data_IF_375070153389
#
_entry.id   IF_375070153389
#
_cell.length_a   1.000
_cell.length_b   1.000
_cell.length_c   1.000
_cell.angle_alpha   90.00
_cell.angle_beta   90.00
_cell.angle_gamma   90.00
#
_symmetry.space_group_name_H-M   'P 1'
#
loop_
_entity.id
_entity.type
_entity.pdbx_description
1 polymer ?
2 water ?
#
# COMPACT_ATOMS: atom_id res chain seq x y z
N UNK A 1 3.66 29.14 -3.73
CA UNK A 1 2.86 28.03 -3.10
C UNK A 1 3.76 27.07 -2.30
N UNK A 2 3.15 26.01 -1.74
CA UNK A 2 3.87 25.03 -0.96
C UNK A 2 4.68 24.11 -1.87
N UNK A 3 5.79 23.60 -1.34
CA UNK A 3 6.66 22.73 -2.13
C UNK A 3 6.83 21.41 -1.41
N UNK A 4 6.74 20.31 -2.16
CA UNK A 4 6.90 19.00 -1.57
C UNK A 4 7.86 18.12 -2.35
N UNK A 5 8.53 17.22 -1.64
CA UNK A 5 9.46 16.27 -2.23
C UNK A 5 8.90 14.91 -1.86
N UNK A 6 8.81 14.02 -2.83
CA UNK A 6 8.26 12.68 -2.62
C UNK A 6 9.30 11.67 -3.08
N UNK A 7 9.71 10.74 -2.22
CA UNK A 7 10.65 9.70 -2.63
C UNK A 7 9.76 8.48 -2.96
N UNK A 8 10.12 7.70 -3.98
CA UNK A 8 9.29 6.58 -4.41
C UNK A 8 8.09 7.18 -5.17
N UNK A 9 8.32 8.27 -5.90
CA UNK A 9 7.26 9.00 -6.60
C UNK A 9 6.48 8.28 -7.70
N UNK A 10 7.04 7.20 -8.25
CA UNK A 10 6.34 6.46 -9.31
C UNK A 10 5.60 5.21 -8.84
N UNK A 11 5.64 4.90 -7.55
CA UNK A 11 4.89 3.74 -7.09
C UNK A 11 3.38 4.08 -6.98
N UNK A 12 2.57 3.13 -6.51
CA UNK A 12 1.14 3.35 -6.33
C UNK A 12 0.88 4.58 -5.46
N UNK A 13 1.46 4.59 -4.25
CA UNK A 13 1.26 5.68 -3.31
C UNK A 13 1.85 7.00 -3.75
N UNK A 14 3.05 6.95 -4.33
CA UNK A 14 3.68 8.16 -4.78
C UNK A 14 2.89 8.82 -5.90
N UNK A 15 2.46 8.02 -6.88
CA UNK A 15 1.69 8.60 -8.00
C UNK A 15 0.41 9.23 -7.49
N UNK A 16 -0.32 8.54 -6.62
CA UNK A 16 -1.54 9.13 -6.06
C UNK A 16 -1.27 10.35 -5.16
N UNK A 17 -0.19 10.32 -4.38
CA UNK A 17 0.10 11.47 -3.52
C UNK A 17 0.50 12.66 -4.38
N UNK A 18 1.27 12.41 -5.43
CA UNK A 18 1.70 13.51 -6.31
C UNK A 18 0.46 14.21 -6.90
N UNK A 19 -0.53 13.42 -7.31
CA UNK A 19 -1.77 13.95 -7.88
C UNK A 19 -2.50 14.78 -6.86
N UNK A 20 -2.68 14.20 -5.69
CA UNK A 20 -3.36 14.84 -4.58
C UNK A 20 -2.73 16.21 -4.28
N UNK A 21 -1.40 16.25 -4.19
CA UNK A 21 -0.71 17.51 -3.89
C UNK A 21 -0.73 18.53 -5.04
N UNK A 22 -0.61 18.06 -6.28
CA UNK A 22 -0.66 18.96 -7.43
C UNK A 22 -2.04 19.64 -7.46
N UNK A 23 -3.09 18.86 -7.23
CA UNK A 23 -4.45 19.37 -7.22
C UNK A 23 -4.57 20.52 -6.21
N UNK A 24 -3.83 20.43 -5.11
CA UNK A 24 -3.88 21.47 -4.09
C UNK A 24 -2.98 22.65 -4.42
N UNK A 25 -2.38 22.63 -5.60
CA UNK A 25 -1.51 23.72 -6.00
C UNK A 25 -0.05 23.63 -5.58
N UNK A 26 0.39 22.47 -5.11
CA UNK A 26 1.79 22.33 -4.70
C UNK A 26 2.71 22.23 -5.92
N UNK A 27 3.98 22.55 -5.68
CA UNK A 27 5.01 22.37 -6.69
C UNK A 27 5.53 21.02 -6.13
N UNK A 28 5.54 19.98 -6.96
CA UNK A 28 5.95 18.66 -6.53
C UNK A 28 7.22 18.12 -7.19
N UNK A 29 8.19 17.74 -6.36
CA UNK A 29 9.45 17.18 -6.84
C UNK A 29 9.51 15.71 -6.42
N UNK A 30 10.05 14.85 -7.27
CA UNK A 30 10.13 13.47 -6.88
C UNK A 30 11.35 12.74 -7.35
N UNK A 31 11.60 11.58 -6.74
CA UNK A 31 12.69 10.71 -7.15
C UNK A 31 12.08 9.32 -7.08
N UNK A 32 12.48 8.45 -8.00
CA UNK A 32 11.96 7.09 -8.04
C UNK A 32 12.57 6.23 -6.94
N UNK A 33 11.98 5.08 -6.69
CA UNK A 33 12.49 4.14 -5.69
C UNK A 33 13.29 3.04 -6.38
N UNK A 55 4.17 19.85 -15.27
CA UNK A 55 3.97 21.31 -15.18
C UNK A 55 4.69 21.88 -13.95
N UNK A 56 4.06 21.64 -12.81
CA UNK A 56 4.58 22.05 -11.53
C UNK A 56 5.13 20.76 -10.89
N UNK A 57 5.38 19.75 -11.74
CA UNK A 57 5.93 18.47 -11.28
C UNK A 57 7.35 18.31 -11.81
N UNK A 58 8.27 17.92 -10.93
CA UNK A 58 9.67 17.78 -11.34
C UNK A 58 10.30 16.47 -10.88
N UNK A 59 10.86 15.73 -11.83
CA UNK A 59 11.52 14.47 -11.54
C UNK A 59 13.03 14.71 -11.46
N UNK A 60 13.67 14.07 -10.48
CA UNK A 60 15.11 14.20 -10.29
C UNK A 60 15.72 12.82 -10.32
N UNK A 61 16.99 12.74 -10.70
CA UNK A 61 17.68 11.47 -10.69
C UNK A 61 18.14 11.23 -9.25
N UNK A 62 18.15 9.96 -8.84
CA UNK A 62 18.60 9.62 -7.49
C UNK A 62 17.75 8.56 -6.83
N UNK A 63 18.32 7.84 -5.86
CA UNK A 63 17.57 6.81 -5.15
C UNK A 63 17.77 6.81 -3.63
N UNK A 64 18.36 7.88 -3.10
CA UNK A 64 18.58 7.96 -1.65
C UNK A 64 19.82 7.21 -1.16
N UNK A 65 20.64 6.71 -2.07
CA UNK A 65 21.86 6.05 -1.67
C UNK A 65 23.04 7.05 -1.67
N UNK A 66 22.84 8.22 -2.26
CA UNK A 66 23.89 9.26 -2.41
C UNK A 66 23.60 10.52 -1.61
N UNK A 67 24.29 10.67 -0.49
CA UNK A 67 24.07 11.80 0.41
C UNK A 67 24.25 13.14 -0.29
N UNK A 68 25.29 13.23 -1.10
CA UNK A 68 25.58 14.46 -1.81
C UNK A 68 24.47 14.85 -2.79
N UNK A 69 23.99 13.87 -3.54
CA UNK A 69 22.95 14.13 -4.52
C UNK A 69 21.64 14.53 -3.86
N UNK A 70 21.26 13.83 -2.79
CA UNK A 70 19.99 14.18 -2.20
C UNK A 70 20.04 15.48 -1.41
N UNK A 71 21.19 15.80 -0.81
CA UNK A 71 21.28 17.06 -0.08
C UNK A 71 21.19 18.20 -1.07
N UNK A 72 21.86 18.03 -2.22
CA UNK A 72 21.86 19.03 -3.30
C UNK A 72 20.40 19.28 -3.74
N UNK A 73 19.65 18.20 -3.95
CA UNK A 73 18.26 18.30 -4.36
C UNK A 73 17.43 19.04 -3.29
N UNK A 74 17.58 18.68 -2.01
CA UNK A 74 16.82 19.37 -0.96
C UNK A 74 17.23 20.84 -0.92
N UNK A 75 18.51 21.11 -1.14
CA UNK A 75 19.02 22.47 -1.13
C UNK A 75 18.37 23.30 -2.26
N UNK A 76 18.21 22.69 -3.43
CA UNK A 76 17.59 23.41 -4.55
C UNK A 76 16.07 23.52 -4.38
N UNK A 77 15.45 22.47 -3.86
CA UNK A 77 14.02 22.44 -3.68
C UNK A 77 13.48 23.22 -2.47
N UNK A 78 14.17 23.18 -1.33
CA UNK A 78 13.70 23.88 -0.11
C UNK A 78 12.25 23.49 0.14
N UNK A 79 11.98 22.18 0.24
CA UNK A 79 10.61 21.72 0.47
C UNK A 79 10.02 22.06 1.83
N UNK A 80 8.71 22.31 1.83
CA UNK A 80 7.96 22.58 3.06
C UNK A 80 7.61 21.21 3.64
N UNK A 81 7.47 20.24 2.74
CA UNK A 81 7.10 18.87 3.11
C UNK A 81 7.89 17.80 2.36
N UNK A 82 8.24 16.74 3.07
CA UNK A 82 8.97 15.64 2.50
C UNK A 82 8.23 14.36 2.86
N UNK A 83 7.94 13.55 1.84
CA UNK A 83 7.27 12.28 2.01
C UNK A 83 8.21 11.13 1.60
N UNK A 84 8.70 10.43 2.61
CA UNK A 84 9.64 9.34 2.39
C UNK A 84 8.88 8.01 2.25
N UNK A 85 8.44 7.75 1.02
CA UNK A 85 7.72 6.54 0.68
C UNK A 85 8.77 5.63 0.09
N UNK A 86 8.70 4.35 0.38
CA UNK A 86 9.70 3.47 -0.19
C UNK A 86 8.98 2.32 -0.85
N UNK A 87 9.36 1.11 -0.48
CA UNK A 87 8.72 -0.08 -0.98
C UNK A 87 7.72 -0.38 0.15
N UNK A 88 6.60 -1.00 -0.18
CA UNK A 88 5.61 -1.28 0.85
C UNK A 88 5.57 -2.73 1.33
N UNK A 89 6.26 -3.61 0.61
CA UNK A 89 6.23 -5.01 0.98
C UNK A 89 7.52 -5.74 0.72
N UNK A 90 7.82 -6.73 1.54
CA UNK A 90 9.04 -7.50 1.34
C UNK A 90 8.94 -8.21 -0.02
N UNK A 91 7.71 -8.43 -0.51
CA UNK A 91 7.53 -9.11 -1.80
C UNK A 91 7.80 -8.19 -2.97
N UNK A 92 7.56 -6.91 -2.80
CA UNK A 92 7.82 -5.94 -3.85
C UNK A 92 9.32 -5.67 -3.98
N UNK A 93 10.09 -6.17 -3.02
CA UNK A 93 11.53 -5.96 -2.96
C UNK A 93 12.35 -7.21 -3.32
N UNK A 94 11.64 -8.24 -3.73
CA UNK A 94 12.22 -9.54 -4.10
C UNK A 94 13.50 -9.55 -4.91
N UNK A 95 13.56 -8.74 -5.97
CA UNK A 95 14.73 -8.77 -6.84
C UNK A 95 15.94 -7.89 -6.48
N UNK A 96 15.89 -7.20 -5.33
CA UNK A 96 17.00 -6.35 -4.88
C UNK A 96 17.88 -7.14 -3.91
N UNK A 97 19.13 -6.71 -3.76
CA UNK A 97 19.96 -7.37 -2.76
C UNK A 97 19.55 -6.81 -1.38
N UNK A 98 19.69 -7.61 -0.32
CA UNK A 98 19.33 -7.17 1.02
C UNK A 98 20.05 -5.85 1.36
N UNK A 99 21.32 -5.75 1.00
CA UNK A 99 22.09 -4.54 1.30
C UNK A 99 21.57 -3.33 0.60
N UNK A 100 21.19 -3.48 -0.67
CA UNK A 100 20.65 -2.34 -1.40
C UNK A 100 19.32 -1.90 -0.75
N UNK A 101 18.44 -2.85 -0.42
CA UNK A 101 17.15 -2.49 0.19
C UNK A 101 17.38 -1.72 1.50
N UNK A 102 18.28 -2.23 2.34
CA UNK A 102 18.54 -1.54 3.61
C UNK A 102 19.15 -0.16 3.40
N UNK A 103 20.08 -0.06 2.43
CA UNK A 103 20.72 1.23 2.17
C UNK A 103 19.72 2.30 1.78
N UNK A 104 18.70 1.94 0.99
CA UNK A 104 17.74 2.96 0.59
C UNK A 104 16.54 3.14 1.51
N UNK A 105 16.03 2.04 2.08
CA UNK A 105 14.86 2.14 2.95
C UNK A 105 15.20 2.47 4.40
N UNK A 106 16.38 2.07 4.86
CA UNK A 106 16.79 2.39 6.23
C UNK A 106 17.73 3.61 6.19
N UNK A 107 18.95 3.44 5.67
CA UNK A 107 19.90 4.56 5.59
C UNK A 107 19.36 5.79 4.83
N UNK A 108 18.57 5.55 3.80
CA UNK A 108 18.01 6.66 3.03
C UNK A 108 17.18 7.59 3.92
N UNK A 109 16.50 7.00 4.90
CA UNK A 109 15.69 7.79 5.82
C UNK A 109 16.60 8.66 6.68
N UNK A 110 17.67 8.08 7.21
CA UNK A 110 18.62 8.86 8.00
C UNK A 110 19.21 9.99 7.14
N UNK A 111 19.58 9.69 5.90
CA UNK A 111 20.17 10.73 5.03
C UNK A 111 19.21 11.90 4.84
N UNK A 112 17.94 11.61 4.60
CA UNK A 112 16.96 12.68 4.43
C UNK A 112 16.87 13.55 5.71
N UNK A 113 16.77 12.91 6.87
CA UNK A 113 16.66 13.66 8.12
C UNK A 113 17.95 14.47 8.37
N UNK A 114 19.11 13.85 8.13
CA UNK A 114 20.38 14.55 8.33
C UNK A 114 20.54 15.71 7.36
N UNK A 115 20.00 15.57 6.15
CA UNK A 115 20.13 16.67 5.18
C UNK A 115 19.27 17.84 5.61
N UNK A 116 18.09 17.54 6.14
CA UNK A 116 17.23 18.61 6.59
C UNK A 116 17.97 19.42 7.68
N UNK A 117 18.68 18.74 8.56
CA UNK A 117 19.44 19.44 9.62
C UNK A 117 20.65 20.20 9.05
N UNK A 118 21.42 19.54 8.19
CA UNK A 118 22.59 20.15 7.58
C UNK A 118 22.23 21.50 6.94
N UNK A 119 21.10 21.52 6.25
CA UNK A 119 20.65 22.71 5.54
C UNK A 119 19.91 23.73 6.41
N UNK A 120 19.79 23.44 7.70
CA UNK A 120 19.06 24.35 8.58
C UNK A 120 17.57 24.44 8.26
N UNK A 121 16.97 23.32 7.85
CA UNK A 121 15.54 23.33 7.50
C UNK A 121 14.61 22.76 8.57
N UNK A 122 15.12 22.53 9.77
CA UNK A 122 14.30 21.97 10.83
C UNK A 122 12.99 22.73 11.06
N UNK A 123 13.02 24.04 10.87
CA UNK A 123 11.84 24.87 11.08
C UNK A 123 10.91 24.97 9.87
N UNK A 124 11.42 24.66 8.69
CA UNK A 124 10.58 24.78 7.50
C UNK A 124 10.05 23.46 6.97
N UNK A 125 10.88 22.44 6.99
CA UNK A 125 10.51 21.15 6.45
C UNK A 125 9.88 20.15 7.41
N UNK A 126 8.73 19.62 7.03
CA UNK A 126 8.05 18.61 7.85
C UNK A 126 8.30 17.28 7.15
N UNK A 127 8.56 16.25 7.92
CA UNK A 127 8.92 14.96 7.40
C UNK A 127 7.92 13.85 7.69
N UNK A 128 7.59 13.07 6.66
CA UNK A 128 6.65 11.95 6.82
C UNK A 128 7.34 10.67 6.39
N UNK A 129 7.24 9.63 7.21
CA UNK A 129 7.82 8.35 6.84
C UNK A 129 6.75 7.27 6.74
N UNK A 130 6.80 6.52 5.65
CA UNK A 130 5.81 5.46 5.41
C UNK A 130 6.20 4.13 6.02
N UNK A 131 5.69 3.81 7.21
CA UNK A 131 5.97 2.50 7.78
C UNK A 131 4.98 1.52 7.21
N UNK A 132 4.97 0.32 7.75
CA UNK A 132 4.15 -0.74 7.24
C UNK A 132 3.69 -1.69 8.34
N UNK A 133 2.53 -2.31 8.13
CA UNK A 133 2.00 -3.26 9.11
C UNK A 133 2.90 -4.48 9.21
N UNK A 134 3.82 -4.64 8.27
CA UNK A 134 4.71 -5.79 8.32
C UNK A 134 5.66 -5.69 9.51
N UNK A 135 5.68 -4.53 10.15
CA UNK A 135 6.51 -4.35 11.33
C UNK A 135 5.97 -5.24 12.46
N UNK A 136 4.67 -5.55 12.43
CA UNK A 136 4.07 -6.39 13.48
C UNK A 136 4.46 -7.86 13.41
N UNK A 137 4.97 -8.32 12.26
CA UNK A 137 5.38 -9.72 12.12
C UNK A 137 4.54 -10.75 12.86
N UNK A 138 5.03 -11.20 14.02
CA UNK A 138 4.33 -12.19 14.85
C UNK A 138 2.84 -11.86 15.01
N UNK A 139 2.57 -10.72 15.64
CA UNK A 139 1.21 -10.21 15.88
C UNK A 139 0.79 -10.28 17.34
N UNK A 140 0.22 -11.41 17.74
CA UNK A 140 -0.26 -11.60 19.11
C UNK A 140 -1.60 -10.89 19.36
N UNK A 141 -1.57 -9.61 19.73
CA UNK A 141 -2.80 -8.88 20.00
C UNK A 141 -3.51 -8.34 18.75
N UNK A 142 -4.84 -8.46 18.73
CA UNK A 142 -5.67 -8.03 17.62
C UNK A 142 -6.85 -7.23 18.15
N UNK A 143 -7.14 -6.06 17.54
CA UNK A 143 -6.44 -5.43 16.43
C UNK A 143 -5.11 -4.83 16.86
N UNK A 144 -4.29 -4.40 15.89
CA UNK A 144 -3.01 -3.78 16.20
C UNK A 144 -3.18 -2.27 16.21
N UNK A 145 -2.59 -1.61 17.20
CA UNK A 145 -2.67 -0.17 17.30
C UNK A 145 -1.27 0.43 17.51
N UNK A 146 -1.20 1.75 17.66
CA UNK A 146 0.08 2.43 17.82
C UNK A 146 0.97 1.88 18.92
N UNK A 147 0.35 1.35 19.98
CA UNK A 147 1.08 0.83 21.13
C UNK A 147 1.48 -0.63 20.99
N UNK A 148 0.88 -1.32 20.03
CA UNK A 148 1.21 -2.72 19.80
C UNK A 148 2.70 -2.85 19.41
N UNK A 149 3.46 -3.72 20.10
CA UNK A 149 4.89 -3.91 19.81
C UNK A 149 5.24 -4.52 18.45
N UNK A 150 6.35 -4.05 17.89
CA UNK A 150 6.83 -4.55 16.60
C UNK A 150 7.66 -5.81 16.79
N UNK A 151 7.70 -6.67 15.77
CA UNK A 151 8.50 -7.90 15.74
C UNK A 151 8.67 -8.26 14.27
N UNK A 152 9.64 -7.62 13.59
CA UNK A 152 9.94 -7.82 12.16
C UNK A 152 10.29 -9.27 11.86
N UNK A 153 9.81 -9.74 10.72
CA UNK A 153 10.02 -11.12 10.29
C UNK A 153 10.77 -11.27 8.97
N UNK A 154 11.26 -10.16 8.42
CA UNK A 154 12.04 -10.23 7.19
C UNK A 154 13.09 -9.12 7.22
N UNK A 155 14.17 -9.28 6.44
CA UNK A 155 15.21 -8.25 6.40
C UNK A 155 14.58 -6.92 6.01
N UNK A 156 13.68 -6.95 5.05
CA UNK A 156 13.01 -5.74 4.63
C UNK A 156 12.34 -5.05 5.83
N UNK A 157 11.59 -5.82 6.62
CA UNK A 157 10.89 -5.24 7.77
C UNK A 157 11.85 -4.68 8.85
N UNK A 158 13.05 -5.26 8.99
CA UNK A 158 14.04 -4.76 9.97
C UNK A 158 14.52 -3.38 9.45
N UNK A 159 14.71 -3.27 8.15
CA UNK A 159 15.13 -2.00 7.57
C UNK A 159 14.04 -0.95 7.85
N UNK A 160 12.78 -1.35 7.73
CA UNK A 160 11.67 -0.43 8.00
C UNK A 160 11.62 -0.09 9.50
N UNK A 161 11.97 -1.06 10.35
CA UNK A 161 11.97 -0.81 11.79
C UNK A 161 12.97 0.32 12.06
N UNK A 162 14.14 0.25 11.43
CA UNK A 162 15.14 1.31 11.63
C UNK A 162 14.58 2.64 11.15
N UNK A 163 13.93 2.64 10.00
CA UNK A 163 13.39 3.90 9.46
C UNK A 163 12.37 4.51 10.43
N UNK A 164 11.54 3.65 11.00
CA UNK A 164 10.52 4.09 11.96
C UNK A 164 11.19 4.75 13.17
N UNK A 165 12.10 4.02 13.81
CA UNK A 165 12.80 4.54 14.98
C UNK A 165 13.71 5.75 14.76
N UNK A 166 14.39 5.85 13.62
CA UNK A 166 15.27 7.01 13.41
C UNK A 166 14.39 8.26 13.29
N UNK A 167 13.21 8.08 12.69
CA UNK A 167 12.27 9.19 12.55
C UNK A 167 11.77 9.62 13.92
N UNK A 168 11.44 8.65 14.77
CA UNK A 168 11.01 8.99 16.13
C UNK A 168 12.16 9.69 16.86
N UNK A 169 13.37 9.18 16.66
CA UNK A 169 14.49 9.78 17.35
C UNK A 169 14.82 11.19 16.94
N UNK A 170 14.73 11.52 15.65
CA UNK A 170 15.00 12.90 15.25
C UNK A 170 13.91 13.82 15.77
N UNK A 171 12.71 13.29 15.91
CA UNK A 171 11.60 14.07 16.45
C UNK A 171 11.90 14.35 17.94
N UNK A 172 12.16 13.29 18.70
CA UNK A 172 12.41 13.44 20.12
C UNK A 172 13.71 14.14 20.45
N UNK A 173 14.77 13.87 19.69
CA UNK A 173 16.05 14.52 20.00
C UNK A 173 16.20 15.95 19.50
N UNK A 174 15.67 16.27 18.34
CA UNK A 174 15.86 17.62 17.83
C UNK A 174 14.61 18.46 17.74
N UNK A 175 13.49 17.91 18.17
CA UNK A 175 12.25 18.65 18.11
C UNK A 175 11.83 18.90 16.68
N UNK A 176 12.23 18.01 15.77
CA UNK A 176 11.86 18.16 14.38
C UNK A 176 10.44 17.65 14.15
N UNK A 177 9.77 18.20 13.15
CA UNK A 177 8.43 17.74 12.84
C UNK A 177 8.65 16.50 11.96
N UNK A 178 8.66 15.34 12.59
CA UNK A 178 8.88 14.09 11.89
C UNK A 178 7.95 13.04 12.47
N UNK A 179 7.25 12.31 11.60
CA UNK A 179 6.30 11.29 12.03
C UNK A 179 6.15 10.09 11.09
N UNK A 180 5.62 9.01 11.64
CA UNK A 180 5.41 7.73 10.96
C UNK A 180 3.95 7.35 10.72
N UNK A 181 3.70 6.83 9.52
CA UNK A 181 2.39 6.34 9.16
C UNK A 181 2.52 4.82 9.06
N UNK A 182 1.92 4.09 9.99
CA UNK A 182 1.99 2.63 9.95
C UNK A 182 0.85 2.19 9.02
N UNK A 183 1.18 1.93 7.76
CA UNK A 183 0.18 1.57 6.77
C UNK A 183 -0.17 0.10 6.66
N UNK A 184 -1.48 -0.18 6.68
CA UNK A 184 -1.92 -1.56 6.49
C UNK A 184 -2.21 -1.67 4.98
N UNK A 185 -2.61 -2.85 4.49
CA UNK A 185 -2.84 -3.00 3.06
C UNK A 185 -3.77 -1.95 2.45
N UNK A 186 -3.37 -1.43 1.30
CA UNK A 186 -4.20 -0.45 0.60
C UNK A 186 -3.97 -0.71 -0.88
N UNK A 187 -5.07 -0.82 -1.64
CA UNK A 187 -4.98 -1.13 -3.06
C UNK A 187 -5.56 -0.06 -3.97
N UNK A 188 -5.65 -0.40 -5.25
CA UNK A 188 -6.14 0.49 -6.27
C UNK A 188 -5.81 -0.18 -7.62
N UNK A 189 -6.24 0.43 -8.73
CA UNK A 189 -5.99 -0.07 -10.08
C UNK A 189 -4.48 -0.05 -10.37
N UNK A 190 -3.72 0.71 -9.57
CA UNK A 190 -2.27 0.80 -9.77
C UNK A 190 -1.48 -0.19 -8.94
N UNK A 191 -2.17 -0.90 -8.04
CA UNK A 191 -1.53 -1.89 -7.19
C UNK A 191 -0.71 -2.90 -8.01
N UNK A 192 0.48 -3.23 -7.51
CA UNK A 192 1.36 -4.18 -8.18
C UNK A 192 0.73 -5.55 -8.37
N UNK A 193 0.98 -6.17 -9.51
CA UNK A 193 0.40 -7.48 -9.82
C UNK A 193 0.81 -8.63 -8.89
N UNK A 194 1.81 -8.40 -8.02
CA UNK A 194 2.25 -9.43 -7.09
C UNK A 194 1.34 -9.54 -5.87
N UNK A 195 0.59 -8.49 -5.57
CA UNK A 195 -0.33 -8.53 -4.43
C UNK A 195 -1.54 -9.35 -4.84
N UNK A 196 -2.14 -10.05 -3.87
CA UNK A 196 -3.29 -10.91 -4.14
C UNK A 196 -4.56 -10.22 -4.70
N UNK A 197 -4.81 -8.98 -4.30
CA UNK A 197 -6.00 -8.27 -4.78
C UNK A 197 -5.94 -8.01 -6.28
N UNK A 198 -4.79 -7.53 -6.74
CA UNK A 198 -4.63 -7.28 -8.17
C UNK A 198 -4.56 -8.62 -8.92
N UNK A 199 -4.01 -9.64 -8.28
CA UNK A 199 -3.93 -10.95 -8.91
C UNK A 199 -5.35 -11.45 -9.21
N UNK A 200 -6.22 -11.30 -8.23
CA UNK A 200 -7.61 -11.72 -8.36
C UNK A 200 -8.38 -10.91 -9.40
N UNK A 201 -8.26 -9.58 -9.40
CA UNK A 201 -9.03 -8.81 -10.39
C UNK A 201 -8.52 -9.05 -11.81
N UNK A 202 -7.21 -9.16 -11.95
CA UNK A 202 -6.60 -9.42 -13.24
C UNK A 202 -7.09 -10.80 -13.75
N UNK A 203 -7.01 -11.81 -12.89
CA UNK A 203 -7.43 -13.16 -13.27
C UNK A 203 -8.93 -13.23 -13.60
N UNK A 204 -9.78 -12.69 -12.74
CA UNK A 204 -11.22 -12.73 -13.02
C UNK A 204 -11.56 -12.08 -14.38
N UNK A 205 -10.92 -10.97 -14.69
CA UNK A 205 -11.17 -10.29 -15.95
C UNK A 205 -10.71 -11.15 -17.11
N UNK A 206 -9.49 -11.69 -17.01
CA UNK A 206 -8.99 -12.52 -18.09
C UNK A 206 -9.83 -13.78 -18.29
N UNK A 207 -10.33 -14.35 -17.20
CA UNK A 207 -11.15 -15.55 -17.32
C UNK A 207 -12.47 -15.21 -17.99
N UNK A 208 -13.10 -14.12 -17.53
CA UNK A 208 -14.37 -13.66 -18.08
C UNK A 208 -14.24 -13.40 -19.58
N UNK A 209 -13.08 -12.91 -19.99
CA UNK A 209 -12.82 -12.63 -21.40
C UNK A 209 -12.23 -13.84 -22.14
N UNK A 210 -12.24 -15.01 -21.50
CA UNK A 210 -11.70 -16.20 -22.13
C UNK A 210 -10.20 -16.28 -22.40
N UNK A 211 -9.40 -15.47 -21.72
CA UNK A 211 -7.94 -15.49 -21.92
C UNK A 211 -7.20 -16.45 -20.98
N UNK A 212 -7.90 -16.91 -19.94
CA UNK A 212 -7.36 -17.84 -18.95
C UNK A 212 -8.52 -18.68 -18.48
N UNK A 213 -8.26 -19.72 -17.70
CA UNK A 213 -9.34 -20.59 -17.27
C UNK A 213 -9.53 -20.81 -15.78
N UNK A 214 -8.48 -20.61 -15.00
CA UNK A 214 -8.59 -20.88 -13.58
C UNK A 214 -7.79 -19.89 -12.75
N UNK A 215 -8.24 -19.65 -11.53
CA UNK A 215 -7.53 -18.77 -10.60
C UNK A 215 -7.18 -19.64 -9.39
N UNK A 216 -5.90 -19.75 -9.09
CA UNK A 216 -5.47 -20.54 -7.96
C UNK A 216 -5.05 -19.64 -6.81
N UNK A 217 -5.64 -19.88 -5.63
CA UNK A 217 -5.34 -19.08 -4.45
C UNK A 217 -4.94 -19.98 -3.27
N UNK A 218 -4.66 -19.35 -2.13
CA UNK A 218 -4.32 -20.09 -0.93
C UNK A 218 -5.57 -20.24 -0.07
N UNK A 219 -5.41 -20.21 1.25
CA UNK A 219 -6.58 -20.33 2.12
C UNK A 219 -7.52 -19.16 1.85
N UNK A 220 -8.74 -19.47 1.42
CA UNK A 220 -9.69 -18.41 1.11
C UNK A 220 -10.41 -17.86 2.33
N UNK A 221 -10.05 -18.39 3.50
CA UNK A 221 -10.63 -17.95 4.75
C UNK A 221 -9.80 -16.79 5.31
N UNK A 222 -8.58 -16.64 4.83
CA UNK A 222 -7.71 -15.57 5.31
C UNK A 222 -8.42 -14.21 5.33
N UNK A 223 -8.37 -13.55 6.48
CA UNK A 223 -9.01 -12.27 6.70
C UNK A 223 -8.06 -11.10 6.56
N UNK A 224 -8.44 -10.10 5.76
CA UNK A 224 -7.61 -8.93 5.53
C UNK A 224 -8.28 -7.58 5.78
N UNK A 225 -7.44 -6.58 5.99
CA UNK A 225 -7.88 -5.21 6.21
C UNK A 225 -7.41 -4.45 4.96
N UNK A 226 -8.33 -4.22 4.02
CA UNK A 226 -8.01 -3.54 2.75
C UNK A 226 -8.61 -2.16 2.60
N UNK A 227 -7.76 -1.16 2.35
CA UNK A 227 -8.23 0.20 2.17
C UNK A 227 -7.83 0.68 0.79
N UNK A 228 -8.19 1.92 0.44
CA UNK A 228 -7.84 2.44 -0.89
C UNK A 228 -6.67 3.41 -0.78
N UNK A 229 -5.66 3.18 -1.61
CA UNK A 229 -4.48 4.03 -1.61
C UNK A 229 -4.80 5.54 -1.60
N UNK A 230 -5.86 5.95 -2.30
CA UNK A 230 -6.22 7.35 -2.34
C UNK A 230 -6.59 7.89 -0.98
N UNK A 231 -7.29 7.08 -0.18
CA UNK A 231 -7.66 7.53 1.15
C UNK A 231 -6.41 7.62 2.02
N UNK A 232 -5.50 6.67 1.84
CA UNK A 232 -4.31 6.66 2.67
C UNK A 232 -3.33 7.77 2.35
N UNK A 233 -3.15 8.14 1.09
CA UNK A 233 -2.20 9.23 0.82
C UNK A 233 -2.76 10.52 1.40
N UNK A 234 -4.09 10.59 1.54
CA UNK A 234 -4.70 11.80 2.11
C UNK A 234 -4.36 11.92 3.61
N UNK A 235 -4.41 10.79 4.32
CA UNK A 235 -4.08 10.78 5.74
C UNK A 235 -2.59 11.18 5.90
N UNK A 236 -1.75 10.70 4.98
CA UNK A 236 -0.32 11.03 5.03
C UNK A 236 -0.14 12.54 4.98
N UNK A 237 -0.86 13.21 4.08
CA UNK A 237 -0.77 14.66 3.96
C UNK A 237 -1.31 15.32 5.24
N UNK A 238 -2.45 14.83 5.73
CA UNK A 238 -3.05 15.39 6.95
C UNK A 238 -2.06 15.33 8.11
N UNK A 239 -1.31 14.23 8.19
CA UNK A 239 -0.36 14.06 9.28
C UNK A 239 0.74 15.14 9.36
N UNK A 240 0.87 15.95 8.30
CA UNK A 240 1.86 17.03 8.28
C UNK A 240 1.20 18.41 8.41
N UNK A 241 -0.11 18.44 8.64
CA UNK A 241 -0.78 19.74 8.76
C UNK A 241 -1.07 20.10 10.21
N UNK A 242 -0.65 19.25 11.14
CA UNK A 242 -0.90 19.48 12.56
C UNK A 242 0.06 20.45 13.23
N UNK A 243 -0.20 20.72 14.49
CA UNK A 243 0.63 21.62 15.26
C UNK A 243 1.82 20.89 15.85
N UNK A 244 1.67 19.60 16.08
CA UNK A 244 2.73 18.76 16.64
C UNK A 244 2.79 17.44 15.88
N UNK A 245 4.00 16.86 15.71
CA UNK A 245 4.11 15.59 15.00
C UNK A 245 3.65 14.41 15.85
N UNK A 246 2.96 13.46 15.20
CA UNK A 246 2.47 12.26 15.87
C UNK A 246 2.38 11.09 14.91
N UNK A 247 2.63 9.90 15.44
CA UNK A 247 2.56 8.68 14.64
C UNK A 247 1.13 8.11 14.61
N UNK A 248 0.76 7.43 13.52
CA UNK A 248 -0.58 6.89 13.39
C UNK A 248 -0.68 5.59 12.62
N UNK A 249 -1.60 4.74 13.07
CA UNK A 249 -1.89 3.50 12.35
C UNK A 249 -2.86 3.98 11.26
N UNK A 250 -2.66 3.51 10.03
CA UNK A 250 -3.53 3.90 8.92
C UNK A 250 -4.12 2.62 8.35
N UNK A 251 -5.41 2.40 8.62
CA UNK A 251 -6.10 1.19 8.19
C UNK A 251 -7.63 1.41 8.16
N UNK A 252 -8.40 0.36 7.84
CA UNK A 252 -9.87 0.51 7.82
C UNK A 252 -10.42 -0.11 9.09
N UNK A 253 -9.78 -1.17 9.58
CA UNK A 253 -10.26 -1.81 10.79
C UNK A 253 -11.45 -2.72 10.52
N UNK A 254 -11.69 -2.99 9.24
CA UNK A 254 -12.78 -3.86 8.82
C UNK A 254 -12.17 -5.08 8.10
N UNK A 255 -12.68 -6.26 8.41
CA UNK A 255 -12.17 -7.47 7.78
C UNK A 255 -13.04 -8.04 6.67
N UNK A 256 -12.40 -8.66 5.69
CA UNK A 256 -13.05 -9.32 4.58
C UNK A 256 -12.20 -10.53 4.27
N UNK A 257 -12.81 -11.59 3.79
CA UNK A 257 -12.05 -12.77 3.47
C UNK A 257 -11.57 -12.69 2.02
N UNK A 258 -10.52 -13.44 1.73
CA UNK A 258 -9.99 -13.51 0.38
C UNK A 258 -11.17 -13.97 -0.46
N UNK A 259 -11.92 -14.97 0.06
CA UNK A 259 -13.08 -15.51 -0.63
C UNK A 259 -14.12 -14.41 -0.92
N UNK A 260 -14.34 -13.50 0.02
CA UNK A 260 -15.31 -12.44 -0.23
C UNK A 260 -14.79 -11.53 -1.34
N UNK A 261 -13.49 -11.29 -1.34
CA UNK A 261 -12.89 -10.44 -2.36
C UNK A 261 -13.11 -11.07 -3.74
N UNK A 262 -12.97 -12.39 -3.82
CA UNK A 262 -13.18 -13.09 -5.08
C UNK A 262 -14.63 -12.93 -5.51
N UNK A 263 -15.55 -13.20 -4.58
CA UNK A 263 -16.98 -13.05 -4.90
C UNK A 263 -17.28 -11.65 -5.40
N UNK A 264 -16.78 -10.63 -4.69
CA UNK A 264 -17.03 -9.23 -5.10
C UNK A 264 -16.50 -8.94 -6.49
N UNK A 265 -15.27 -9.37 -6.74
CA UNK A 265 -14.65 -9.13 -8.05
C UNK A 265 -15.46 -9.82 -9.14
N UNK A 266 -15.85 -11.06 -8.88
CA UNK A 266 -16.63 -11.81 -9.86
C UNK A 266 -18.00 -11.12 -10.08
N UNK A 267 -18.61 -10.64 -9.00
CA UNK A 267 -19.91 -9.98 -9.12
C UNK A 267 -19.86 -8.73 -9.99
N UNK A 268 -18.70 -8.10 -10.07
CA UNK A 268 -18.55 -6.91 -10.91
C UNK A 268 -18.67 -7.26 -12.38
N UNK A 269 -18.46 -8.54 -12.72
CA UNK A 269 -18.55 -8.98 -14.10
C UNK A 269 -19.78 -9.83 -14.37
N UNK A 270 -20.73 -9.80 -13.45
CA UNK A 270 -21.96 -10.56 -13.61
C UNK A 270 -21.86 -12.04 -13.31
N UNK A 271 -20.79 -12.44 -12.64
CA UNK A 271 -20.61 -13.85 -12.32
C UNK A 271 -20.94 -14.16 -10.87
N UNK A 272 -21.90 -15.05 -10.66
CA UNK A 272 -22.24 -15.44 -9.29
C UNK A 272 -21.49 -16.74 -9.02
N UNK A 273 -20.85 -16.85 -7.88
CA UNK A 273 -20.10 -18.06 -7.55
C UNK A 273 -20.68 -18.91 -6.44
N UNK A 274 -20.38 -20.20 -6.54
CA UNK A 274 -20.80 -21.19 -5.56
C UNK A 274 -19.48 -21.84 -5.10
N UNK A 275 -19.34 -22.08 -3.80
CA UNK A 275 -18.13 -22.72 -3.29
C UNK A 275 -18.45 -24.10 -2.72
N UNK A 276 -17.78 -25.10 -3.27
CA UNK A 276 -17.96 -26.48 -2.89
C UNK A 276 -16.64 -27.08 -2.39
N UNK A 277 -16.69 -27.81 -1.27
CA UNK A 277 -15.49 -28.40 -0.73
C UNK A 277 -14.91 -27.54 0.37
N UNK A 278 -13.95 -28.07 1.10
CA UNK A 278 -13.33 -27.34 2.19
C UNK A 278 -11.79 -27.42 2.07
N UNK A 279 -11.09 -26.45 2.67
CA UNK A 279 -9.64 -26.45 2.63
C UNK A 279 -9.01 -26.49 1.23
N UNK A 280 -7.97 -27.29 1.06
CA UNK A 280 -7.29 -27.39 -0.23
C UNK A 280 -8.22 -27.95 -1.30
N UNK A 281 -9.36 -28.49 -0.88
CA UNK A 281 -10.33 -29.06 -1.82
C UNK A 281 -11.37 -28.04 -2.30
N UNK A 282 -11.40 -26.88 -1.66
CA UNK A 282 -12.37 -25.84 -2.01
C UNK A 282 -12.28 -25.37 -3.46
N UNK A 283 -13.44 -25.22 -4.09
CA UNK A 283 -13.52 -24.77 -5.47
C UNK A 283 -14.65 -23.79 -5.71
N UNK A 284 -14.42 -22.86 -6.63
CA UNK A 284 -15.42 -21.87 -6.97
C UNK A 284 -16.08 -22.24 -8.27
N UNK A 285 -17.39 -22.50 -8.21
CA UNK A 285 -18.18 -22.88 -9.39
C UNK A 285 -19.07 -21.73 -9.88
N UNK A 286 -19.17 -21.56 -11.19
CA UNK A 286 -20.01 -20.51 -11.73
C UNK A 286 -21.46 -20.94 -11.72
N UNK A 287 -22.28 -20.20 -10.95
CA UNK A 287 -23.71 -20.50 -10.83
C UNK A 287 -24.47 -19.85 -11.97
N UNK A 288 -24.32 -18.54 -12.12
CA UNK A 288 -24.99 -17.84 -13.20
C UNK A 288 -24.14 -16.69 -13.70
N UNK A 289 -24.47 -16.22 -14.89
CA UNK A 289 -23.78 -15.13 -15.56
C UNK A 289 -24.79 -14.09 -16.08
N UNK A 290 -24.64 -12.83 -15.66
CA UNK A 290 -25.51 -11.76 -16.10
C UNK A 290 -24.68 -10.75 -16.88
N UNK A 291 -25.26 -10.15 -17.91
CA UNK A 291 -24.54 -9.16 -18.68
C UNK A 291 -23.70 -9.74 -19.82
N UNK A 292 -22.94 -8.87 -20.47
CA UNK A 292 -22.11 -9.25 -21.61
C UNK A 292 -20.61 -9.04 -21.42
N UNK A 293 -20.12 -8.99 -20.19
CA UNK A 293 -18.68 -8.82 -19.96
C UNK A 293 -17.96 -10.13 -19.62
N UNK A 294 -18.73 -11.20 -19.42
CA UNK A 294 -18.15 -12.51 -19.09
C UNK A 294 -18.51 -13.58 -20.13
N UNK A 295 -18.18 -13.33 -21.41
CA UNK A 295 -18.49 -14.31 -22.45
C UNK A 295 -17.75 -15.65 -22.31
N UNK A 296 -16.54 -15.61 -21.75
CA UNK A 296 -15.75 -16.83 -21.59
C UNK A 296 -16.10 -17.71 -20.41
N UNK A 297 -17.22 -17.43 -19.75
CA UNK A 297 -17.64 -18.20 -18.59
C UNK A 297 -19.09 -18.66 -18.75
N UNK A 298 -19.39 -19.87 -18.28
CA UNK A 298 -20.75 -20.41 -18.37
C UNK A 298 -21.07 -21.19 -17.10
N UNK A 299 -22.37 -21.35 -16.80
CA UNK A 299 -22.74 -22.10 -15.59
C UNK A 299 -22.07 -23.47 -15.54
N UNK A 300 -21.68 -23.87 -14.33
CA UNK A 300 -21.02 -25.14 -14.15
C UNK A 300 -19.50 -25.02 -14.11
N UNK A 301 -18.95 -24.03 -14.80
CA UNK A 301 -17.50 -23.83 -14.84
C UNK A 301 -16.81 -23.67 -13.48
N UNK A 302 -15.67 -24.33 -13.34
CA UNK A 302 -14.87 -24.25 -12.13
C UNK A 302 -13.77 -23.25 -12.44
N UNK A 303 -13.83 -22.07 -11.85
CA UNK A 303 -12.83 -21.05 -12.16
C UNK A 303 -11.93 -20.61 -11.00
N UNK A 304 -12.23 -21.07 -9.79
CA UNK A 304 -11.41 -20.77 -8.63
C UNK A 304 -11.06 -22.11 -7.95
N UNK A 305 -9.79 -22.31 -7.62
CA UNK A 305 -9.33 -23.53 -6.95
C UNK A 305 -8.17 -23.17 -6.02
N UNK A 306 -7.80 -24.10 -5.17
CA UNK A 306 -6.72 -23.86 -4.23
C UNK A 306 -5.43 -24.57 -4.63
N UNK A 307 -4.32 -23.86 -4.51
CA UNK A 307 -3.02 -24.44 -4.81
C UNK A 307 -2.42 -24.93 -3.49
N UNK A 308 -2.32 -26.25 -3.29
CA UNK A 308 -1.75 -26.79 -2.05
C UNK A 308 -0.39 -26.22 -1.68
N UNK A 309 0.41 -25.85 -2.67
CA UNK A 309 1.74 -25.30 -2.39
C UNK A 309 1.63 -24.05 -1.52
N UNK A 310 0.52 -23.32 -1.65
CA UNK A 310 0.35 -22.09 -0.89
C UNK A 310 -0.77 -22.07 0.14
N UNK A 311 -1.44 -23.20 0.32
CA UNK A 311 -2.50 -23.27 1.31
C UNK A 311 -1.87 -23.38 2.70
N UNK A 312 -2.42 -22.65 3.66
CA UNK A 312 -1.91 -22.67 5.02
C UNK A 312 -2.95 -22.11 5.98
N UNK A 313 -3.35 -22.91 6.99
CA UNK A 313 -4.35 -22.47 7.98
C UNK A 313 -3.73 -21.65 9.14
N UNK A 314 -3.12 -20.51 8.81
CA UNK A 314 -2.46 -19.66 9.80
C UNK A 314 -3.37 -18.74 10.63
N UNK A 315 -3.51 -19.08 11.90
CA UNK A 315 -4.31 -18.34 12.89
C UNK A 315 -5.30 -17.33 12.31
N UNK A 317 -1.23 -14.08 13.77
CA UNK A 317 -2.62 -14.34 14.14
C UNK A 317 -3.61 -13.39 13.43
N UNK A 318 -3.20 -12.84 12.28
CA UNK A 318 -4.03 -11.93 11.48
C UNK A 318 -3.75 -10.44 11.66
N UNK A 319 -3.59 -9.73 10.56
CA UNK A 319 -3.34 -8.30 10.61
C UNK A 319 -4.65 -7.54 10.47
N UNK A 320 -4.93 -6.66 11.42
CA UNK A 320 -6.13 -5.85 11.40
C UNK A 320 -5.79 -4.60 12.18
N UNK A 321 -5.81 -3.45 11.51
CA UNK A 321 -5.45 -2.23 12.19
C UNK A 321 -6.58 -1.50 12.90
N UNK A 322 -6.24 -0.78 13.96
CA UNK A 322 -7.20 -0.01 14.73
C UNK A 322 -6.89 1.46 14.46
N UNK A 323 -7.62 2.08 13.51
CA UNK A 323 -7.42 3.49 13.15
C UNK A 323 -8.16 4.48 14.04
N UNK A 324 -8.51 4.07 15.25
CA UNK A 324 -9.24 4.95 16.14
C UNK A 324 -8.51 6.28 16.42
N UNK A 325 -7.22 6.21 16.74
CA UNK A 325 -6.49 7.44 17.03
C UNK A 325 -6.53 8.40 15.86
N UNK A 326 -6.37 7.88 14.64
CA UNK A 326 -6.40 8.74 13.46
C UNK A 326 -7.74 9.47 13.40
N UNK A 327 -8.81 8.75 13.67
CA UNK A 327 -10.13 9.35 13.63
C UNK A 327 -10.31 10.35 14.75
N UNK A 328 -9.91 9.97 15.96
CA UNK A 328 -10.05 10.85 17.10
C UNK A 328 -9.25 12.15 17.06
N UNK A 329 -7.97 12.07 16.71
CA UNK A 329 -7.14 13.27 16.69
C UNK A 329 -7.18 14.08 15.40
N UNK A 330 -7.30 13.40 14.26
CA UNK A 330 -7.28 14.11 12.98
C UNK A 330 -8.60 14.20 12.24
N UNK A 331 -9.53 13.29 12.54
CA UNK A 331 -10.81 13.30 11.86
C UNK A 331 -10.76 12.50 10.56
N UNK A 332 -9.69 11.75 10.35
CA UNK A 332 -9.53 10.93 9.15
C UNK A 332 -10.30 9.64 9.24
N UNK A 333 -10.93 9.28 8.13
CA UNK A 333 -11.69 8.03 7.99
C UNK A 333 -11.63 7.67 6.51
N UNK A 334 -11.58 6.37 6.19
CA UNK A 334 -11.55 6.01 4.76
C UNK A 334 -12.90 6.43 4.13
N UNK A 335 -12.86 7.08 2.97
CA UNK A 335 -14.10 7.51 2.33
C UNK A 335 -14.55 6.58 1.22
N UNK A 336 -13.58 5.90 0.58
CA UNK A 336 -13.86 4.98 -0.50
C UNK A 336 -14.13 3.61 0.12
N UNK A 337 -15.15 2.91 -0.36
CA UNK A 337 -15.50 1.59 0.20
C UNK A 337 -14.75 0.48 -0.51
N UNK A 338 -14.71 -0.68 0.12
CA UNK A 338 -14.04 -1.81 -0.49
C UNK A 338 -14.68 -2.18 -1.82
N UNK A 339 -16.00 -2.15 -1.89
CA UNK A 339 -16.68 -2.49 -3.15
C UNK A 339 -16.33 -1.49 -4.26
N UNK A 340 -16.27 -0.20 -3.94
CA UNK A 340 -15.90 0.76 -4.99
C UNK A 340 -14.45 0.47 -5.46
N UNK A 341 -13.56 0.12 -4.52
CA UNK A 341 -12.17 -0.21 -4.87
C UNK A 341 -12.15 -1.42 -5.81
N UNK A 342 -12.87 -2.48 -5.46
CA UNK A 342 -12.90 -3.66 -6.30
C UNK A 342 -13.48 -3.35 -7.69
N UNK A 343 -14.52 -2.52 -7.73
CA UNK A 343 -15.16 -2.16 -8.98
C UNK A 343 -14.18 -1.41 -9.86
N UNK A 344 -13.43 -0.50 -9.26
CA UNK A 344 -12.46 0.28 -10.00
C UNK A 344 -11.32 -0.62 -10.53
N UNK A 345 -10.85 -1.54 -9.69
CA UNK A 345 -9.78 -2.44 -10.13
C UNK A 345 -10.28 -3.37 -11.19
N UNK A 346 -11.47 -3.93 -11.00
CA UNK A 346 -12.01 -4.83 -12.02
C UNK A 346 -12.19 -4.12 -13.35
N UNK A 347 -12.75 -2.92 -13.33
CA UNK A 347 -13.00 -2.18 -14.58
C UNK A 347 -11.72 -1.94 -15.35
N UNK A 348 -10.66 -1.59 -14.63
CA UNK A 348 -9.39 -1.33 -15.27
C UNK A 348 -8.81 -2.61 -15.89
N UNK A 349 -8.92 -3.72 -15.17
CA UNK A 349 -8.39 -4.98 -15.71
C UNK A 349 -9.28 -5.50 -16.83
N UNK A 350 -10.58 -5.24 -16.75
CA UNK A 350 -11.49 -5.70 -17.79
C UNK A 350 -11.16 -4.98 -19.11
N UNK A 351 -10.89 -3.68 -19.02
CA UNK A 351 -10.55 -2.92 -20.21
C UNK A 351 -9.29 -3.48 -20.89
N UNK A 352 -8.26 -3.77 -20.11
CA UNK A 352 -7.05 -4.32 -20.70
C UNK A 352 -7.36 -5.67 -21.33
N UNK A 353 -8.11 -6.49 -20.60
CA UNK A 353 -8.46 -7.81 -21.09
C UNK A 353 -9.19 -7.83 -22.45
N UNK A 354 -10.24 -7.03 -22.60
CA UNK A 354 -10.95 -7.06 -23.89
C UNK A 354 -10.15 -6.59 -25.09
N UNK A 355 -9.02 -5.94 -24.86
CA UNK A 355 -8.20 -5.53 -25.98
C UNK A 355 -7.61 -6.80 -26.60
N UNK A 356 -7.74 -7.92 -25.90
CA UNK A 356 -7.20 -9.19 -26.38
C UNK A 356 -8.16 -10.35 -26.65
N UNK A 357 -9.42 -10.30 -26.22
CA UNK A 357 -10.36 -11.42 -26.48
C UNK A 357 -10.62 -11.70 -27.98
#
# INVERSE_FOLDING_TARGET
>A
SKVALITGVTGQDGSYLAEFLLEKGYEVHGIKRRASSFNTERVDHIYQDPHTCNPKFHLHYGDLSDTSNLTRILREVQPDEVYNLGAMSHVAVSFESPEYTADVDAMGTLRLLEAIRFLGLEKKTRFYQASTSELYGLVQEIPQKETTPFYPRSPYAVAKLYAYWITVNYRESYGMYACNGILFNHESPRRGETFVTRKITRAIANIAQGLESCLYLGNMDSLRDWGHAKDYVKMQWMMLQQEQPEDFVIATGVQYSVRQFVEMAAAQLGIKLRFEGTGVEEKGIVVSVTGHDAPGVKPGDVIIAVDPRYFRPAEVETLLGDPTKAHEKLGWKPEITLREMVSEMVANDLEAAKKHSLLKSHGYDVAIALES
#
